data_IF_927195424708
#
_entry.id   IF_927195424708
#
_cell.length_a   1.000
_cell.length_b   1.000
_cell.length_c   1.000
_cell.angle_alpha   90.00
_cell.angle_beta   90.00
_cell.angle_gamma   90.00
#
_symmetry.space_group_name_H-M   'P 1'
#
loop_
_entity.id
_entity.type
_entity.pdbx_description
1 polymer ?
#
# COMPACT_ATOMS: atom_id res chain seq x y z
N UNK A 1 1.79 -14.24 -0.94
CA UNK A 1 0.21 -14.23 -1.58
C UNK A 1 0.15 -12.75 -3.05
N UNK A 2 -0.35 -12.96 -3.86
CA UNK A 2 0.24 -12.07 -5.21
C UNK A 2 -1.53 -11.16 -4.95
N UNK A 3 -1.09 -9.52 -4.79
CA UNK A 3 -2.28 -9.12 -4.70
C UNK A 3 -2.19 -8.27 -6.01
N UNK A 4 -3.75 -7.85 -6.98
CA UNK A 4 -3.42 -6.52 -7.75
C UNK A 4 -3.60 -5.13 -7.27
N UNK A 5 -2.79 -4.58 -7.98
CA UNK A 5 -3.19 -3.14 -7.49
C UNK A 5 -4.41 -2.26 -8.06
N UNK A 6 -5.84 -2.18 -7.17
CA UNK A 6 -7.34 -1.87 -7.93
C UNK A 6 -6.90 -0.31 -7.96
N UNK A 7 -6.58 0.63 -7.50
CA UNK A 7 -6.20 2.08 -7.55
C UNK A 7 -5.19 2.37 -6.94
N UNK A 8 -4.82 3.52 -7.72
CA UNK A 8 -3.63 4.48 -7.46
C UNK A 8 -4.17 5.84 -7.48
N UNK A 9 -5.24 6.80 -7.25
CA UNK A 9 -5.97 7.72 -7.07
C UNK A 9 -5.15 8.83 -7.57
N UNK A 10 -4.30 8.93 -8.28
CA UNK A 10 -3.28 9.94 -8.51
C UNK A 10 -2.66 10.12 -9.55
N UNK A 11 -3.11 9.46 -10.94
CA UNK A 11 -2.26 9.52 -11.94
C UNK A 11 -3.16 10.63 -12.35
N UNK A 12 -4.87 10.92 -12.23
CA UNK A 12 -5.69 12.22 -12.69
C UNK A 12 -6.01 13.40 -11.90
N UNK A 13 -5.56 13.05 -10.56
CA UNK A 13 -6.12 14.19 -9.88
C UNK A 13 -5.50 15.12 -9.02
N UNK A 14 -4.93 16.07 -9.68
CA UNK A 14 -3.51 17.22 -9.07
C UNK A 14 -4.15 17.54 -7.60
N UNK A 15 -5.03 17.20 -7.23
CA UNK A 15 -5.28 17.82 -5.39
C UNK A 15 -5.27 16.42 -4.46
N UNK A 16 -5.18 15.36 -4.95
CA UNK A 16 -5.10 14.28 -4.02
C UNK A 16 -3.18 13.76 -4.24
N UNK A 17 -2.43 14.91 -3.19
CA UNK A 17 -1.45 14.83 -2.59
C UNK A 17 -0.56 13.59 -2.04
N UNK A 18 -1.81 12.38 -1.61
CA UNK A 18 -1.25 11.32 -1.08
C UNK A 18 -1.58 10.22 -1.89
N UNK A 19 -0.88 9.16 -2.59
CA UNK A 19 -1.14 8.06 -3.45
C UNK A 19 -1.14 7.27 -2.67
N UNK A 20 -2.29 6.39 -2.22
CA UNK A 20 -2.19 5.04 -1.48
C UNK A 20 -2.29 3.88 -2.73
N UNK A 21 -1.49 2.80 -2.91
CA UNK A 21 -1.54 1.52 -3.56
C UNK A 21 -3.11 0.93 -3.16
N UNK A 22 -4.14 0.88 -3.24
CA UNK A 22 -5.18 -0.29 -2.87
C UNK A 22 -4.81 -1.51 -3.57
N UNK A 23 -5.08 -2.82 -2.87
CA UNK A 23 -4.75 -3.33 -3.14
C UNK A 23 -5.89 -4.53 -3.06
N UNK A 24 -6.33 -5.45 -4.20
CA UNK A 24 -7.61 -6.68 -4.34
C UNK A 24 -7.66 -7.21 -2.98
N UNK A 25 -7.07 -7.09 -1.63
CA UNK A 25 -7.24 -7.76 -0.48
C UNK A 25 -8.45 -7.28 0.86
N UNK A 26 -9.68 -7.94 0.47
CA UNK A 26 -10.30 -7.56 1.61
C UNK A 26 -9.93 -7.07 2.97
N UNK A 27 -10.28 -6.30 3.70
CA UNK A 27 -10.34 -6.11 5.26
C UNK A 27 -10.23 -7.28 6.14
N UNK A 28 -11.44 -7.74 5.96
CA UNK A 28 -11.32 -8.75 6.76
C UNK A 28 -10.11 -10.49 6.42
N UNK A 29 -10.03 -10.11 5.32
CA UNK A 29 -8.63 -11.03 4.76
C UNK A 29 -6.78 -10.88 4.91
N UNK A 30 -7.25 -9.39 6.16
CA UNK A 30 -5.77 -8.73 6.24
C UNK A 30 -5.29 -9.90 7.95
N UNK A 31 -3.79 -10.00 7.91
CA UNK A 31 -3.38 -10.44 9.04
C UNK A 31 -2.24 -9.51 9.49
N UNK A 32 -2.37 -9.33 10.73
CA UNK A 32 -1.07 -8.17 11.66
C UNK A 32 0.47 -8.95 11.22
N UNK A 33 0.63 -10.32 10.82
CA UNK A 33 1.40 -11.07 10.65
C UNK A 33 2.53 -10.54 9.59
N UNK A 34 2.13 -9.36 8.01
CA UNK A 34 2.53 -9.15 7.23
C UNK A 34 3.39 -8.43 7.89
N UNK A 35 4.99 -8.39 7.67
CA UNK A 35 6.37 -7.91 7.78
C UNK A 35 6.59 -7.43 6.31
N UNK A 36 6.46 -7.77 5.05
CA UNK A 36 7.57 -7.38 3.84
C UNK A 36 5.99 -7.21 2.95
N UNK A 37 6.10 -6.54 1.53
CA UNK A 37 5.95 -6.16 0.60
C UNK A 37 6.77 -6.49 -0.62
N UNK A 38 7.06 -7.04 -1.26
CA UNK A 38 7.40 -7.23 -2.58
C UNK A 38 6.61 -6.66 -3.75
N UNK A 39 7.54 -5.60 -4.92
CA UNK A 39 6.64 -4.77 -6.08
C UNK A 39 8.38 -5.20 -7.07
N UNK A 40 7.77 -5.18 -8.15
CA UNK A 40 9.16 -5.42 -9.19
C UNK A 40 10.37 -5.93 -8.82
N UNK A 41 10.35 -6.92 -8.38
CA UNK A 41 11.42 -7.33 -7.68
C UNK A 41 12.82 -6.63 -6.36
N UNK A 42 11.85 -6.00 -5.93
CA UNK A 42 12.06 -4.98 -4.97
C UNK A 42 11.36 -5.50 -3.98
N UNK A 43 11.96 -5.91 -2.49
CA UNK A 43 10.96 -6.54 -1.31
C UNK A 43 11.87 -4.92 -0.15
N UNK A 44 10.09 -4.50 0.14
CA UNK A 44 10.35 -3.66 1.41
C UNK A 44 9.57 -4.01 2.39
N UNK A 45 10.45 -3.51 3.98
CA UNK A 45 9.45 -3.42 4.90
C UNK A 45 8.09 -2.74 5.21
N UNK A 46 7.25 -3.20 6.17
CA UNK A 46 5.96 -2.58 6.25
C UNK A 46 5.47 -2.59 7.33
N UNK A 47 4.90 -1.37 7.74
CA UNK A 47 4.33 -1.05 8.86
C UNK A 47 2.90 -1.09 9.02
N UNK A 48 2.37 -2.13 10.20
CA UNK A 48 1.23 -1.55 10.51
C UNK A 48 0.62 -0.73 10.88
N UNK A 49 -0.48 0.23 10.41
CA UNK A 49 -0.74 1.73 11.02
C UNK A 49 -2.37 1.50 11.09
N UNK A 50 -3.10 2.56 11.96
CA UNK A 50 -4.34 2.94 11.61
C UNK A 50 -4.92 4.07 10.74
N UNK A 51 -4.10 5.02 10.58
CA UNK A 51 -3.73 6.53 10.05
C UNK A 51 -2.42 6.76 9.45
N UNK A 52 -2.32 6.86 8.12
CA UNK A 52 -0.89 7.20 7.41
C UNK A 52 -0.03 8.27 8.37
N UNK A 53 -0.63 9.06 9.30
CA UNK A 53 0.26 10.15 10.27
C UNK A 53 0.85 9.31 11.40
N UNK A 54 0.97 7.66 11.57
CA UNK A 54 1.69 7.30 12.26
C UNK A 54 2.95 6.60 12.03
N UNK A 55 3.21 7.11 10.56
CA UNK A 55 4.60 6.60 9.72
C UNK A 55 5.25 7.73 9.62
N UNK A 56 6.49 7.44 10.09
CA UNK A 56 7.89 8.03 9.92
C UNK A 56 8.06 8.24 8.36
N UNK A 57 8.26 9.75 8.10
CA UNK A 57 9.28 10.00 6.49
C UNK A 57 10.11 8.94 6.24
N UNK A 58 9.53 8.41 4.72
CA UNK A 58 10.32 7.46 3.66
C UNK A 58 9.37 6.17 4.30
N UNK A 59 8.77 5.93 5.31
CA UNK A 59 8.35 4.68 5.62
C UNK A 59 7.05 4.12 5.03
N UNK A 60 6.76 2.55 4.63
CA UNK A 60 5.42 1.97 3.86
C UNK A 60 5.24 1.87 5.04
N UNK A 61 3.57 1.88 5.12
CA UNK A 61 2.39 1.58 6.00
C UNK A 61 1.44 1.03 5.22
N UNK A 62 0.75 -0.29 5.90
CA UNK A 62 -0.28 -1.00 5.70
C UNK A 62 -1.44 -0.59 6.73
N UNK A 63 -2.72 -0.59 6.04
CA UNK A 63 -3.45 -0.29 6.78
C UNK A 63 -5.32 -0.67 5.62
N UNK A 64 -5.97 -1.23 6.74
CA UNK A 64 -7.74 -0.94 6.76
C UNK A 64 -7.94 0.02 5.89
N UNK A 65 -8.23 0.31 4.04
CA UNK A 65 -9.29 1.47 3.85
C UNK A 65 -10.29 1.40 4.37
N UNK A 66 -11.19 2.54 4.20
CA UNK A 66 -12.47 2.91 4.23
C UNK A 66 -13.70 2.03 2.82
N UNK A 67 -12.39 1.79 2.23
CA UNK A 67 -13.03 1.37 1.06
C UNK A 67 -13.64 -0.14 0.88
N UNK A 68 -13.04 -0.61 2.20
CA UNK A 68 -12.77 -1.88 2.29
C UNK A 68 -11.82 -3.36 2.04
N UNK A 69 -10.77 -2.44 1.50
CA UNK A 69 -10.14 -2.91 1.02
C UNK A 69 -8.59 -2.40 1.68
N UNK A 70 -7.51 -3.44 1.49
CA UNK A 70 -6.20 -2.54 2.62
C UNK A 70 -5.61 -1.93 1.37
N UNK A 71 -4.63 -0.70 1.75
CA UNK A 71 -4.67 0.14 1.60
C UNK A 71 -2.92 -0.18 1.88
N UNK A 72 -1.97 0.28 1.02
CA UNK A 72 -0.32 0.34 0.80
C UNK A 72 -0.02 2.25 1.18
N UNK A 73 0.40 2.38 1.90
CA UNK A 73 0.64 4.05 2.17
C UNK A 73 1.39 4.08 2.49
N UNK A 74 2.10 6.36 2.53
CA UNK A 74 2.94 6.10 3.13
C UNK A 74 2.43 7.85 3.77
N UNK A 75 3.59 8.81 4.85
CA UNK A 75 2.95 9.71 5.50
C UNK A 75 3.28 10.74 4.09
N UNK A 76 2.56 11.56 3.74
CA UNK A 76 2.57 12.58 3.13
C UNK A 76 3.64 12.26 1.87
N UNK A 77 3.50 11.54 1.33
CA UNK A 77 4.28 10.57 0.22
C UNK A 77 3.43 9.89 -0.83
N UNK A 78 3.98 9.29 -2.05
CA UNK A 78 2.97 8.85 -3.18
C UNK A 78 3.93 7.65 -3.13
N UNK A 79 2.74 6.34 -2.47
CA UNK A 79 3.51 5.48 -2.71
C UNK A 79 3.70 4.70 -3.40
N UNK A 80 2.86 4.84 -5.11
CA UNK A 80 2.55 4.24 -6.14
C UNK A 80 3.88 4.47 -6.53
N UNK A 81 4.25 5.73 -6.88
CA UNK A 81 5.34 6.54 -7.18
C UNK A 81 6.36 5.57 -6.45
N UNK A 82 6.74 5.55 -5.57
CA UNK A 82 7.52 5.22 -4.28
C UNK A 82 7.90 3.53 -4.55
N UNK A 83 6.79 2.65 -4.92
CA UNK A 83 6.94 1.42 -5.21
C UNK A 83 7.26 1.40 -6.84
N UNK A 84 6.70 2.14 -7.48
CA UNK A 84 6.98 2.37 -9.35
C UNK A 84 5.80 1.35 -9.53
N UNK A 85 4.95 0.89 -9.10
CA UNK A 85 3.65 0.19 -9.29
C UNK A 85 2.55 1.16 -9.63
N UNK A 86 2.05 0.60 -10.79
CA UNK A 86 0.17 1.01 -11.33
C UNK A 86 -1.22 -0.07 -11.28
N UNK A 87 -2.14 0.72 -11.62
CA UNK A 87 -3.08 -0.34 -11.67
C UNK A 87 -2.61 -1.26 -12.19
N UNK A 88 -2.74 -2.41 -11.89
CA UNK A 88 -3.04 -3.91 -12.62
C UNK A 88 -1.48 -4.58 -12.25
N UNK A 89 -0.74 -3.66 -11.50
CA UNK A 89 0.61 -4.19 -11.36
C UNK A 89 0.28 -5.33 -9.82
N UNK A 90 1.06 -6.30 -10.00
CA UNK A 90 1.09 -7.58 -9.04
C UNK A 90 2.11 -7.46 -7.76
N UNK A 91 2.02 -7.22 -6.82
CA UNK A 91 2.38 -7.27 -5.47
C UNK A 91 2.29 -8.24 -4.80
N UNK A 92 3.64 -8.71 -3.91
CA UNK A 92 3.35 -10.18 -3.40
C UNK A 92 3.73 -9.77 -1.62
N UNK A 93 2.46 -10.43 -0.75
CA UNK A 93 2.58 -10.08 0.45
C UNK A 93 3.42 -11.47 1.37
N UNK A 94 4.24 -11.13 1.89
CA UNK A 94 4.88 -12.21 2.65
C UNK A 94 4.43 -11.72 3.70
N UNK A 95 3.88 -12.73 4.51
CA UNK A 95 3.37 -13.06 5.94
C UNK A 95 4.53 -14.10 6.46
N UNK A 96 5.17 -13.71 7.86
CA UNK A 96 5.84 -14.36 9.07
C UNK A 96 4.93 -15.49 9.60
#
# INVERSE_FOLDING_TARGET
MLIAVITDFGIHDPYVGVVNCILSLPNDRYSLQLHRLSAHNKCYTVYHCKTYAELHDGTIGILAGSSGFIEICMNQNDCSKYLAVTIGDMVELHYE
#
